data_IF_549961685947
#
_entry.id   IF_549961685947
#
_cell.length_a   1.000
_cell.length_b   1.000
_cell.length_c   1.000
_cell.angle_alpha   90.00
_cell.angle_beta   90.00
_cell.angle_gamma   90.00
#
_symmetry.space_group_name_H-M   'P 1'
#
loop_
_entity.id
_entity.type
_entity.pdbx_description
1 polymer ?
#
# COMPACT_ATOMS: atom_id res chain seq x y z
N UNK A 1 4.78 25.14 -10.01
CA UNK A 1 4.42 23.53 -10.42
C UNK A 1 4.87 22.43 -9.45
N UNK A 2 3.67 21.80 -8.79
CA UNK A 2 3.92 21.57 -8.03
C UNK A 2 4.62 19.60 -8.35
N UNK A 3 4.97 19.27 -7.43
CA UNK A 3 5.62 17.75 -7.70
C UNK A 3 4.61 16.88 -8.08
N UNK A 4 4.68 16.60 -9.49
CA UNK A 4 3.64 15.77 -10.20
C UNK A 4 3.56 14.16 -9.85
N UNK A 5 3.10 13.75 -8.64
CA UNK A 5 3.04 12.47 -8.06
C UNK A 5 2.14 11.67 -8.35
N UNK A 6 2.21 10.56 -8.66
CA UNK A 6 0.57 9.26 -8.94
C UNK A 6 0.81 8.45 -8.00
N UNK A 7 -0.32 8.01 -7.34
CA UNK A 7 0.00 6.56 -6.39
C UNK A 7 -1.45 5.61 -7.12
N UNK A 8 -0.91 4.45 -7.28
CA UNK A 8 -2.21 3.75 -7.44
C UNK A 8 -2.01 2.88 -7.00
N UNK A 9 -2.82 2.21 -5.74
CA UNK A 9 -3.41 1.46 -4.84
C UNK A 9 -3.88 0.55 -5.69
N UNK A 10 -3.71 -0.99 -4.87
CA UNK A 10 -4.72 -2.03 -6.05
C UNK A 10 -6.35 -2.31 -5.47
N UNK A 11 -6.32 -2.71 -3.89
CA UNK A 11 -7.69 -2.77 -3.00
C UNK A 11 -8.06 -1.81 -2.46
N UNK A 12 -8.91 -1.68 -1.95
CA UNK A 12 -10.09 -0.62 -1.10
C UNK A 12 -8.75 -0.28 -0.01
N UNK A 13 -8.86 -1.65 0.96
CA UNK A 13 -7.68 -1.73 1.90
C UNK A 13 -6.79 -0.92 1.86
N UNK A 14 -5.74 -0.91 0.78
CA UNK A 14 -4.53 -0.25 0.50
C UNK A 14 -5.08 1.36 0.00
N UNK A 15 -5.61 1.24 -0.49
CA UNK A 15 -6.14 3.08 -0.83
C UNK A 15 -6.67 3.07 0.57
N UNK A 16 -7.25 2.93 1.67
CA UNK A 16 -7.38 3.60 2.82
C UNK A 16 -6.35 3.64 3.50
N UNK A 17 -5.39 2.64 3.56
CA UNK A 17 -4.19 2.79 4.41
C UNK A 17 -3.01 3.86 3.92
N UNK A 18 -3.11 3.76 2.48
CA UNK A 18 -2.20 5.20 1.88
C UNK A 18 -3.07 6.35 1.85
N UNK A 19 -4.02 6.55 1.84
CA UNK A 19 -4.99 7.88 2.27
C UNK A 19 -4.49 8.41 3.38
N UNK A 20 -4.51 7.12 4.66
CA UNK A 20 -4.40 7.28 5.75
C UNK A 20 -3.44 7.66 6.17
N UNK A 21 -1.79 7.62 5.36
CA UNK A 21 -0.61 7.99 5.52
C UNK A 21 -0.33 9.39 5.45
N UNK A 22 -0.57 9.89 3.35
CA UNK A 22 -0.35 10.67 2.55
C UNK A 22 -0.88 12.02 3.03
N UNK A 23 -2.37 11.81 3.58
CA UNK A 23 -3.27 12.63 3.66
C UNK A 23 -3.56 13.66 2.83
N UNK A 24 -3.24 13.21 1.42
CA UNK A 24 -3.63 13.78 -0.10
C UNK A 24 -4.14 12.86 -1.12
N UNK A 25 -5.51 13.13 -1.03
CA UNK A 25 -6.47 12.55 -1.97
C UNK A 25 -6.40 12.79 -3.52
N UNK A 26 -5.41 13.48 -3.38
CA UNK A 26 -5.40 14.33 -5.07
C UNK A 26 -4.62 13.83 -5.82
N UNK A 27 -3.69 12.94 -5.42
CA UNK A 27 -2.16 11.83 -5.51
C UNK A 27 -2.70 10.32 -5.68
N UNK A 28 -4.01 10.14 -4.77
CA UNK A 28 -4.41 8.51 -5.10
C UNK A 28 -5.11 8.43 -6.53
N UNK A 29 -5.00 7.28 -7.05
CA UNK A 29 -6.49 6.85 -7.98
C UNK A 29 -6.24 4.94 -7.79
N UNK A 30 -7.22 4.78 -7.08
CA UNK A 30 -7.80 3.37 -6.81
C UNK A 30 -7.21 2.81 -8.03
N UNK A 31 -7.31 1.75 -8.17
CA UNK A 31 -6.96 0.57 -9.50
C UNK A 31 -7.07 -0.90 -9.30
N UNK A 32 -8.27 -1.50 -9.79
CA UNK A 32 -9.28 -2.57 -9.50
C UNK A 32 -8.43 -3.71 -10.12
N UNK A 33 -6.95 -3.57 -9.27
CA UNK A 33 -6.28 -4.80 -9.30
C UNK A 33 -5.18 -4.62 -9.73
N UNK A 34 -4.11 -5.43 -9.35
CA UNK A 34 -2.51 -5.43 -10.67
C UNK A 34 -2.25 -5.40 -11.22
N UNK A 35 -3.75 -5.82 -12.61
CA UNK A 35 -3.58 -5.40 -14.18
C UNK A 35 -3.87 -4.02 -14.16
N UNK A 36 -4.41 -3.65 -13.68
CA UNK A 36 -4.81 -2.39 -13.68
C UNK A 36 -4.24 -1.12 -13.38
N UNK A 37 -3.47 -1.41 -11.91
CA UNK A 37 -2.18 -0.68 -11.36
C UNK A 37 -1.12 -0.65 -12.31
N UNK A 38 -0.82 -1.60 -12.77
CA UNK A 38 0.62 -1.79 -14.43
C UNK A 38 -0.26 -0.84 -15.34
N UNK A 39 -1.68 -0.98 -16.03
CA UNK A 39 -2.00 -0.09 -16.42
C UNK A 39 -1.88 1.19 -16.92
N UNK A 40 -2.75 2.17 -15.77
CA UNK A 40 -2.91 3.14 -15.24
C UNK A 40 -0.95 3.51 -15.05
N UNK A 41 -0.43 2.97 -14.77
CA UNK A 41 1.18 3.35 -14.35
C UNK A 41 1.73 3.88 -15.94
N UNK A 42 1.21 2.98 -16.69
CA UNK A 42 2.30 3.28 -17.87
C UNK A 42 1.40 4.38 -18.67
N UNK A 43 0.33 4.43 -18.53
CA UNK A 43 -0.51 5.49 -18.95
C UNK A 43 0.07 6.71 -18.46
N UNK A 44 0.33 7.23 -17.33
CA UNK A 44 1.10 8.33 -16.23
C UNK A 44 2.35 8.42 -16.06
N UNK A 45 2.86 7.50 -17.06
CA UNK A 45 4.86 7.73 -17.08
C UNK A 45 4.98 9.39 -17.64
N UNK A 46 4.05 9.85 -18.51
CA UNK A 46 4.38 11.47 -19.70
C UNK A 46 4.17 12.31 -18.82
N UNK A 47 2.98 12.17 -17.61
CA UNK A 47 2.15 12.83 -17.23
C UNK A 47 2.90 13.10 -15.72
N UNK A 48 3.26 12.59 -14.97
CA UNK A 48 3.94 12.58 -13.41
C UNK A 48 5.60 12.41 -13.74
N UNK A 49 6.19 13.07 -12.54
CA UNK A 49 7.20 12.66 -12.19
C UNK A 49 7.73 11.72 -11.77
N UNK A 50 6.75 11.06 -11.04
CA UNK A 50 6.72 9.84 -9.98
C UNK A 50 5.45 9.40 -10.21
N UNK A 51 5.54 7.62 -10.76
CA UNK A 51 4.30 6.96 -10.81
C UNK A 51 4.73 5.53 -9.72
N UNK A 52 3.92 5.60 -8.68
CA UNK A 52 4.06 4.36 -7.83
C UNK A 52 3.17 3.33 -7.79
N UNK A 53 2.69 2.25 -7.82
CA UNK A 53 1.89 1.09 -8.18
C UNK A 53 2.20 0.52 -6.59
N UNK A 54 1.15 0.43 -5.96
CA UNK A 54 0.87 -0.52 -4.62
C UNK A 54 0.06 -1.49 -4.98
N UNK A 55 0.89 -2.65 -4.15
CA UNK A 55 -0.03 -3.82 -4.51
C UNK A 55 0.36 -4.98 -3.93
N UNK A 56 -0.37 -6.10 -3.87
CA UNK A 56 -0.52 -7.03 -2.78
C UNK A 56 1.02 -8.11 -3.58
N UNK A 57 1.84 -8.78 -2.85
CA UNK A 57 2.68 -9.65 -3.20
C UNK A 57 2.14 -11.03 -3.98
N UNK A 58 0.74 -10.63 -4.46
CA UNK A 58 0.36 -12.40 -5.19
C UNK A 58 0.91 -13.18 -6.27
N UNK A 59 0.99 -14.49 -6.29
CA UNK A 59 1.41 -14.88 -7.30
C UNK A 59 1.31 -14.75 -8.75
N UNK A 60 0.21 -13.82 -9.20
CA UNK A 60 0.17 -13.57 -10.53
C UNK A 60 0.55 -12.41 -10.88
N UNK A 61 1.74 -12.04 -11.42
CA UNK A 61 2.49 -10.33 -11.78
C UNK A 61 2.06 -10.27 -13.36
N UNK A 62 1.81 -9.51 -13.74
CA UNK A 62 1.54 -8.47 -14.89
C UNK A 62 3.32 -8.89 -15.36
N UNK A 63 4.10 -9.01 -16.71
CA UNK A 63 5.02 -9.04 -17.70
C UNK A 63 5.73 -7.59 -17.23
N UNK A 64 4.76 -6.95 -17.26
CA UNK A 64 5.64 -5.40 -17.25
C UNK A 64 6.00 -5.31 -15.76
N UNK A 65 5.56 -6.07 -14.33
CA UNK A 65 6.21 -6.01 -13.39
C UNK A 65 7.46 -7.05 -13.20
N UNK A 66 7.63 -7.62 -14.70
CA UNK A 66 8.93 -8.14 -14.00
C UNK A 66 10.49 -6.70 -14.82
N UNK A 67 10.34 -6.00 -15.29
CA UNK A 67 11.23 -5.03 -15.64
C UNK A 67 11.67 -4.13 -14.51
N UNK A 68 11.15 -4.10 -13.42
CA UNK A 68 11.53 -3.75 -11.47
C UNK A 68 11.93 -4.48 -11.17
N UNK A 69 13.41 -4.05 -10.47
CA UNK A 69 14.39 -4.58 -9.84
C UNK A 69 13.94 -3.99 -8.39
N UNK A 70 14.23 -5.13 -7.56
CA UNK A 70 14.33 -4.89 -6.00
C UNK A 70 15.26 -4.45 -5.90
N UNK A 71 15.00 -2.53 -4.87
CA UNK A 71 15.68 -1.92 -4.61
C UNK A 71 16.08 -2.24 -2.89
N UNK A 72 14.59 -2.37 -2.60
CA UNK A 72 14.88 -2.67 -0.74
C UNK A 72 13.90 -3.73 -0.46
N UNK A 73 13.72 -4.64 0.72
CA UNK A 73 12.90 -5.03 1.46
C UNK A 73 13.11 -5.24 3.29
N UNK A 74 12.14 -4.74 4.01
CA UNK A 74 12.07 -4.56 5.30
C UNK A 74 10.66 -4.36 5.75
N UNK A 75 10.25 -5.04 6.70
CA UNK A 75 9.13 -5.01 7.65
C UNK A 75 8.11 -5.43 7.10
N UNK A 76 8.13 -6.28 6.22
CA UNK A 76 6.75 -6.73 4.86
C UNK A 76 6.69 -6.02 4.33
N UNK A 77 7.72 -4.93 3.58
CA UNK A 77 7.45 -4.41 2.29
C UNK A 77 8.58 -4.43 1.77
N UNK A 78 8.47 -4.49 0.13
CA UNK A 78 9.75 -4.49 -0.53
C UNK A 78 9.09 -3.56 -1.57
N UNK A 79 10.53 -2.68 -2.09
CA UNK A 79 10.40 -1.66 -2.64
C UNK A 79 11.10 -2.03 -4.15
N UNK A 80 10.56 -1.64 -5.43
CA UNK A 80 11.24 -1.91 -6.31
C UNK A 80 11.12 -0.66 -7.21
N UNK A 81 11.64 -0.46 -8.07
CA UNK A 81 12.10 0.43 -9.25
C UNK A 81 12.61 0.14 -10.48
N UNK A 82 12.42 0.36 -11.63
CA UNK A 82 12.52 0.30 -12.89
C UNK A 82 13.52 1.30 -13.11
N UNK A 83 14.90 0.63 -13.76
CA UNK A 83 15.92 1.29 -14.01
C UNK A 83 15.24 2.64 -15.61
N UNK A 84 16.25 3.63 -14.96
CA UNK A 84 15.89 4.73 -16.45
C UNK A 84 14.67 5.19 -16.67
N UNK A 85 13.55 4.93 -15.25
CA UNK A 85 12.29 5.14 -14.97
C UNK A 85 12.20 6.34 -14.40
N UNK A 86 10.49 6.73 -13.94
CA UNK A 86 10.50 7.70 -13.07
C UNK A 86 8.96 6.75 -12.92
N UNK A 87 9.14 5.03 -12.32
CA UNK A 87 8.27 4.19 -11.86
C UNK A 87 8.72 3.58 -11.24
N UNK A 88 7.97 3.32 -10.04
CA UNK A 88 7.93 2.43 -8.74
C UNK A 88 6.99 1.76 -8.70
N UNK A 89 7.54 0.48 -7.47
CA UNK A 89 6.22 -0.29 -6.66
C UNK A 89 6.73 -0.78 -5.65
N UNK A 90 5.43 -0.48 -4.57
CA UNK A 90 5.50 -1.23 -3.25
C UNK A 90 4.92 -2.18 -3.15
N UNK A 91 5.37 -3.40 -2.98
CA UNK A 91 4.47 -4.92 -2.74
C UNK A 91 4.65 -4.67 -0.73
N UNK A 92 3.10 -5.29 -0.79
CA UNK A 92 3.31 -5.46 0.75
C UNK A 92 3.38 -6.84 0.27
N UNK A 93 4.21 -7.00 1.53
CA UNK A 93 4.14 -8.98 1.64
C UNK A 93 3.03 -9.75 1.90
N UNK A 94 3.02 -10.53 1.16
CA UNK A 94 1.90 -11.75 1.20
C UNK A 94 0.44 -10.87 0.55
N UNK A 95 0.08 -10.19 1.47
CA UNK A 95 -1.58 -9.35 1.41
C UNK A 95 -1.50 -8.56 2.55
N UNK A 96 -2.41 -8.00 2.26
CA UNK A 96 -2.47 -6.60 3.25
C UNK A 96 -2.74 -7.40 4.66
N UNK A 97 -3.79 -8.36 4.65
CA UNK A 97 -4.38 -8.88 6.11
C UNK A 97 -3.19 -9.18 6.76
N UNK A 98 -2.07 -9.97 6.14
CA UNK A 98 -1.27 -10.40 6.95
C UNK A 98 0.13 -9.62 7.12
N UNK A 99 0.04 -8.42 6.63
CA UNK A 99 0.54 -7.07 6.74
C UNK A 99 0.05 -6.63 7.97
N UNK A 100 -1.24 -6.60 8.23
CA UNK A 100 -1.89 -5.68 9.30
C UNK A 100 -1.46 -6.55 10.53
N UNK A 101 -1.93 -8.17 10.80
CA UNK A 101 -1.95 -9.15 11.75
C UNK A 101 -0.21 -9.74 12.30
N UNK A 102 0.82 -9.31 11.44
CA UNK A 102 1.85 -9.17 11.98
C UNK A 102 2.37 -7.58 12.10
N UNK A 103 1.94 -6.57 11.79
CA UNK A 103 2.40 -5.14 12.13
C UNK A 103 1.79 -5.25 13.90
N UNK A 104 0.49 -5.30 13.81
CA UNK A 104 -0.78 -5.52 15.39
C UNK A 104 0.27 -6.38 15.95
N UNK A 105 0.79 -7.70 15.66
CA UNK A 105 1.35 -8.39 16.82
C UNK A 105 3.39 -7.97 16.90
N UNK A 106 3.51 -7.26 16.39
CA UNK A 106 5.13 -6.43 16.83
C UNK A 106 4.94 -5.37 17.63
N UNK A 107 3.35 -4.91 17.91
CA UNK A 107 3.48 -3.72 18.83
C UNK A 107 2.61 -4.15 19.85
N UNK A 108 1.86 -5.66 19.62
CA UNK A 108 0.92 -6.32 20.71
C UNK A 108 -0.42 -5.86 20.98
N UNK A 109 -0.79 -5.49 19.74
CA UNK A 109 -2.28 -5.29 19.44
C UNK A 109 -2.97 -6.34 19.13
N UNK A 110 -4.10 -6.62 20.15
CA UNK A 110 -5.13 -7.29 19.19
C UNK A 110 -6.28 -6.78 18.03
N UNK A 111 -6.10 -7.23 17.07
CA UNK A 111 -7.27 -6.83 16.06
C UNK A 111 -8.60 -6.95 16.44
N UNK A 112 -8.88 -7.53 16.99
CA UNK A 112 -10.58 -8.26 17.86
C UNK A 112 -10.87 -7.11 18.64
N UNK A 113 -10.28 -6.24 18.93
CA UNK A 113 -10.55 -4.55 19.86
C UNK A 113 -11.00 -3.87 18.78
N UNK A 114 -11.04 -4.00 17.66
CA UNK A 114 -11.86 -3.39 16.45
C UNK A 114 -12.39 -3.89 15.39
N UNK A 115 -12.96 -5.26 16.12
CA UNK A 115 -14.60 -6.25 15.32
C UNK A 115 -13.48 -6.81 14.07
N UNK A 116 -12.13 -6.68 14.29
CA UNK A 116 -11.26 -7.79 12.82
C UNK A 116 -10.86 -9.31 12.91
N UNK A 117 -11.13 -10.01 12.71
CA UNK A 117 -10.76 -11.14 13.39
C UNK A 117 -8.94 -11.63 12.80
N UNK A 118 -8.79 -12.52 13.64
CA UNK A 118 -6.77 -12.78 13.59
C UNK A 118 -6.66 -13.41 12.74
N UNK A 119 -7.47 -14.05 12.32
CA UNK A 119 -7.44 -15.22 11.09
C UNK A 119 -7.38 -14.76 9.62
N UNK A 120 -6.25 -15.00 8.80
CA UNK A 120 -5.56 -13.81 7.74
C UNK A 120 -6.73 -14.35 6.81
N UNK A 121 -7.83 -15.30 6.12
CA UNK A 121 -8.78 -15.44 5.53
C UNK A 121 -10.18 -14.80 5.82
N UNK A 122 -10.45 -14.97 7.19
CA UNK A 122 -11.94 -14.08 7.51
C UNK A 122 -11.72 -12.23 7.28
N UNK A 123 -10.11 -12.03 7.75
CA UNK A 123 -9.86 -10.59 7.86
C UNK A 123 -9.76 -10.38 6.50
N UNK A 124 -8.70 -11.04 5.33
CA UNK A 124 -8.89 -10.88 3.78
C UNK A 124 -10.57 -10.28 3.09
N UNK A 125 -11.32 -11.40 3.35
CA UNK A 125 -12.88 -11.65 3.06
C UNK A 125 -13.30 -10.22 3.54
N UNK A 126 -12.68 -9.37 4.73
CA UNK A 126 -13.83 -8.20 4.99
C UNK A 126 -12.65 -7.21 4.54
N UNK A 127 -11.64 -7.15 4.30
CA UNK A 127 -10.55 -6.05 3.77
C UNK A 127 -10.85 -6.16 2.42
N UNK A 128 -11.16 -6.87 1.48
CA UNK A 128 -12.30 -6.64 -0.04
C UNK A 128 -13.21 -5.69 -0.38
N UNK A 129 -13.81 -5.34 1.05
CA UNK A 129 -15.66 -5.08 0.84
C UNK A 129 -14.90 -3.40 0.78
N UNK A 130 -15.64 -2.80 -0.19
CA UNK A 130 -15.88 -1.46 -0.57
C UNK A 130 -15.97 -0.46 0.68
N UNK A 131 -16.64 -0.97 1.74
CA UNK A 131 -17.22 -0.15 2.93
C UNK A 131 -15.79 0.19 3.69
N UNK A 132 -14.88 -0.46 3.32
CA UNK A 132 -13.84 -1.24 4.06
C UNK A 132 -12.43 0.54 4.05
N UNK A 133 -13.09 1.00 3.20
CA UNK A 133 -12.13 2.54 2.80
C UNK A 133 -12.64 3.66 3.82
N UNK A 134 -13.66 3.53 4.48
CA UNK A 134 -14.12 4.28 5.20
C UNK A 134 -14.79 3.85 6.85
N UNK A 135 -14.09 2.87 6.94
CA UNK A 135 -14.72 2.26 7.93
C UNK A 135 -13.99 2.34 8.86
N UNK A 136 -14.66 3.06 10.38
CA UNK A 136 -14.26 3.81 11.72
C UNK A 136 -13.48 2.96 12.13
N UNK A 137 -14.30 1.24 12.13
CA UNK A 137 -12.73 0.61 12.88
C UNK A 137 -11.71 -0.09 12.09
N UNK A 138 -11.81 0.69 11.05
CA UNK A 138 -10.69 0.28 10.18
C UNK A 138 -9.24 1.37 10.27
N UNK A 139 -10.14 2.32 10.46
CA UNK A 139 -8.93 3.66 10.46
C UNK A 139 -8.88 3.46 11.66
N UNK A 140 -9.82 3.22 12.86
CA UNK A 140 -9.32 3.35 14.22
C UNK A 140 -8.40 2.64 14.52
N UNK A 141 -7.85 1.10 13.75
CA UNK A 141 -6.96 0.27 13.95
C UNK A 141 -5.87 0.62 13.30
N UNK A 142 -5.31 1.53 11.95
CA UNK A 142 -4.68 2.03 11.47
C UNK A 142 -4.01 3.03 12.17
N UNK A 143 -4.43 3.88 12.78
CA UNK A 143 -3.98 5.09 13.73
C UNK A 143 -3.76 4.15 14.98
N UNK A 144 -4.20 3.12 15.49
CA UNK A 144 -3.74 2.60 16.53
C UNK A 144 -2.52 1.48 16.60
N UNK A 145 -2.26 1.02 15.22
CA UNK A 145 -0.89 0.73 14.83
C UNK A 145 0.16 1.62 14.26
N UNK A 146 -0.56 2.95 13.76
CA UNK A 146 0.47 4.38 13.38
C UNK A 146 1.26 4.88 14.94
N UNK A 147 0.10 4.68 15.82
CA UNK A 147 0.60 5.46 17.10
C UNK A 147 1.61 4.81 17.86
N UNK A 148 1.67 3.17 17.82
CA UNK A 148 2.49 2.59 18.44
C UNK A 148 3.74 2.35 17.66
N UNK A 149 4.08 3.09 16.27
CA UNK A 149 5.21 2.48 15.86
C UNK A 149 5.32 1.56 15.37
N UNK A 150 4.29 0.79 14.74
CA UNK A 150 4.06 -0.47 13.82
C UNK A 150 5.51 -0.27 12.99
N UNK A 151 6.54 -1.59 12.78
CA UNK A 151 7.52 -0.99 11.81
C UNK A 151 6.99 -0.81 10.05
N UNK A 152 7.00 -1.96 10.26
CA UNK A 152 5.60 -2.21 8.73
C UNK A 152 4.98 -0.30 8.15
N UNK A 153 4.61 0.30 9.29
CA UNK A 153 3.80 1.46 8.94
C UNK A 153 4.93 2.59 9.15
N UNK A 154 5.16 2.92 9.37
CA UNK A 154 6.80 3.49 9.86
C UNK A 154 7.31 3.57 8.72
N UNK A 155 8.05 2.08 8.21
CA UNK A 155 8.49 2.11 6.66
C UNK A 155 7.86 2.03 5.47
N UNK A 156 6.69 2.21 5.46
CA UNK A 156 5.67 2.49 4.26
C UNK A 156 5.38 4.03 4.28
N UNK A 157 5.50 4.80 5.58
CA UNK A 157 5.25 6.38 5.78
C UNK A 157 6.62 6.75 5.10
N UNK A 158 7.61 6.44 5.47
CA UNK A 158 8.78 7.03 5.64
C UNK A 158 9.38 6.98 3.72
N UNK A 159 9.09 5.81 2.75
CA UNK A 159 9.04 5.53 1.53
C UNK A 159 8.34 6.37 1.04
N UNK A 160 7.29 6.31 0.93
CA UNK A 160 6.19 7.73 0.70
C UNK A 160 6.65 8.96 1.10
N UNK A 161 6.96 9.58 2.05
CA UNK A 161 7.31 10.77 2.29
C UNK A 161 9.03 11.12 1.47
N UNK A 162 9.43 10.09 1.22
CA UNK A 162 10.60 10.48 0.38
C UNK A 162 10.43 10.62 -1.02
N UNK A 163 9.21 10.48 -1.43
CA UNK A 163 8.63 10.20 -2.54
C UNK A 163 7.73 12.05 -2.72
N UNK A 164 7.18 12.01 -1.64
CA UNK A 164 6.37 13.81 -1.35
C UNK A 164 7.70 14.82 -1.31
N UNK A 165 8.54 14.60 -1.02
CA UNK A 165 9.70 15.79 -0.14
C UNK A 165 10.66 15.61 -1.67
N UNK A 166 10.80 15.07 -2.70
CA UNK A 166 12.23 15.46 -3.53
C UNK A 166 11.65 15.05 -4.66
#
# INVERSE_FOLDING_TARGET
MGESIRLFPECHADTALIRFLVKDEDLLRHSAGINEVAKNMQRSIQEFKKVVGIVDNDKHKPRYFRSFYKTDEKNRICYLHKPESNEYLIFIDKAIESFLLWNASEVNLAVTNYGFPTEVKPLGDMLKRIEIETDPNYLQLLTELKNRNAPGFITLENILNDFLTT
#
